data_IF_674761623396
#
_entry.id   IF_674761623396
#
_cell.length_a   1.000
_cell.length_b   1.000
_cell.length_c   1.000
_cell.angle_alpha   90.00
_cell.angle_beta   90.00
_cell.angle_gamma   90.00
#
_symmetry.space_group_name_H-M   'P 1'
#
loop_
_entity.id
_entity.type
_entity.pdbx_description
1 polymer ?
#
# COMPACT_ATOMS: atom_id res chain seq x y z
N UNK A 1 13.24 9.38 -15.02
CA UNK A 1 11.83 9.91 -14.69
C UNK A 1 10.89 9.04 -13.75
N UNK A 2 10.12 10.18 -13.05
CA UNK A 2 9.72 9.72 -11.52
C UNK A 2 8.51 8.37 -12.42
N UNK A 3 9.00 7.30 -11.91
CA UNK A 3 8.02 6.05 -12.32
C UNK A 3 6.68 6.22 -12.13
N UNK A 4 6.15 5.81 -12.69
CA UNK A 4 4.08 5.81 -12.79
C UNK A 4 3.88 4.67 -12.26
N UNK A 5 3.04 4.98 -11.03
CA UNK A 5 2.21 3.72 -10.76
C UNK A 5 1.03 3.07 -11.74
N UNK A 6 1.02 3.60 -12.67
CA UNK A 6 -0.08 3.37 -14.36
C UNK A 6 0.52 1.78 -14.53
N UNK A 7 -0.40 1.05 -14.36
CA UNK A 7 0.16 -0.21 -15.38
C UNK A 7 0.48 -0.14 -16.77
N UNK A 8 -0.01 1.00 -17.93
CA UNK A 8 0.00 1.21 -18.98
C UNK A 8 1.47 2.08 -19.32
N UNK A 9 2.01 2.42 -18.29
CA UNK A 9 3.84 2.41 -18.10
C UNK A 9 4.98 1.81 -17.82
N UNK A 10 4.22 0.57 -16.96
CA UNK A 10 5.00 -0.18 -16.04
C UNK A 10 5.59 -0.96 -16.78
N UNK A 11 5.86 -1.02 -18.38
CA UNK A 11 6.17 -2.76 -18.59
C UNK A 11 5.44 -3.96 -18.44
N UNK A 12 5.33 -5.04 -19.05
CA UNK A 12 5.24 -6.20 -18.98
C UNK A 12 5.21 -7.36 -17.86
N UNK A 13 5.68 -6.82 -16.86
CA UNK A 13 6.15 -7.41 -15.42
C UNK A 13 5.58 -6.47 -14.19
N UNK A 14 4.50 -6.30 -13.57
CA UNK A 14 4.66 -5.17 -12.51
C UNK A 14 4.84 -5.89 -10.99
N UNK A 15 5.84 -4.83 -10.19
CA UNK A 15 6.24 -5.36 -8.81
C UNK A 15 5.08 -4.60 -7.75
N UNK A 16 4.47 -5.56 -7.07
CA UNK A 16 3.55 -4.55 -6.37
C UNK A 16 4.53 -5.36 -4.99
N UNK A 17 4.20 -3.56 -4.35
CA UNK A 17 4.31 -3.48 -3.21
C UNK A 17 3.02 -3.96 -2.11
N UNK A 18 3.03 -5.16 -1.32
CA UNK A 18 2.40 -5.74 -0.43
C UNK A 18 1.86 -4.49 0.80
N UNK A 19 1.05 -4.05 0.74
CA UNK A 19 0.52 -2.71 1.92
C UNK A 19 1.50 -2.08 1.37
N UNK A 20 2.61 -1.25 0.48
CA UNK A 20 3.44 -0.86 0.69
C UNK A 20 4.62 -1.44 0.85
N UNK A 21 5.64 -0.46 1.16
CA UNK A 21 7.02 -0.91 1.37
C UNK A 21 6.98 -1.74 2.62
N UNK A 22 6.21 -2.51 2.92
CA UNK A 22 5.27 -3.04 4.32
C UNK A 22 6.63 -3.55 5.48
N UNK A 23 7.65 -4.13 4.83
CA UNK A 23 9.13 -4.66 5.64
C UNK A 23 9.99 -3.69 6.15
N UNK A 24 9.84 -2.03 5.68
CA UNK A 24 10.34 -1.65 6.43
C UNK A 24 9.52 0.11 6.85
N UNK A 25 8.86 0.17 6.45
CA UNK A 25 7.53 1.29 6.60
C UNK A 25 6.41 0.30 7.28
N UNK A 26 5.51 1.38 8.39
CA UNK A 26 4.11 1.19 8.56
C UNK A 26 3.21 0.02 7.23
N UNK A 27 2.64 -0.42 7.31
CA UNK A 27 2.09 -1.01 6.22
C UNK A 27 0.75 0.00 5.57
N UNK A 28 0.23 -0.25 5.26
CA UNK A 28 -0.95 0.44 4.46
C UNK A 28 -1.07 2.50 4.75
N UNK A 29 0.26 2.61 5.12
CA UNK A 29 -0.04 3.80 5.37
C UNK A 29 0.82 4.67 4.33
N UNK A 30 1.01 6.24 3.97
CA UNK A 30 1.27 7.41 3.00
C UNK A 30 3.23 6.74 2.44
N UNK A 31 3.54 6.62 3.70
CA UNK A 31 5.18 6.79 3.71
C UNK A 31 5.20 5.12 3.03
N UNK A 32 4.13 4.35 3.20
CA UNK A 32 4.65 2.84 2.53
C UNK A 32 4.68 2.77 1.10
N UNK A 33 3.40 3.41 0.97
CA UNK A 33 3.61 3.91 -0.06
C UNK A 33 4.99 4.59 -1.29
N UNK A 34 4.72 5.60 -0.86
CA UNK A 34 5.63 7.04 -1.03
C UNK A 34 7.02 5.74 -0.93
N UNK A 35 7.38 4.94 -0.04
CA UNK A 35 8.43 4.58 -0.17
C UNK A 35 8.87 3.29 -1.13
N UNK A 36 7.14 2.24 -1.45
CA UNK A 36 6.82 1.53 -2.44
C UNK A 36 7.87 1.91 -3.83
N UNK A 37 7.31 3.07 -4.42
CA UNK A 37 7.12 3.92 -5.46
C UNK A 37 8.82 3.92 -5.90
N UNK A 38 8.99 4.88 -4.50
CA UNK A 38 10.96 5.08 -4.46
C UNK A 38 11.97 3.62 -4.74
N UNK A 39 11.27 2.76 -4.64
CA UNK A 39 12.19 1.54 -4.52
C UNK A 39 11.39 0.58 -5.84
N UNK A 40 11.29 1.32 -6.73
CA UNK A 40 10.48 0.74 -7.57
C UNK A 40 9.39 -0.31 -7.58
N UNK A 41 8.50 -0.02 -7.02
CA UNK A 41 7.64 -1.09 -7.19
C UNK A 41 6.38 -0.02 -8.11
N UNK A 42 6.11 -0.66 -8.88
CA UNK A 42 4.87 -0.07 -10.24
C UNK A 42 3.61 -0.74 -9.57
N UNK A 43 3.42 -0.89 -8.59
CA UNK A 43 1.44 -0.87 -7.87
C UNK A 43 1.93 -1.08 -6.72
N UNK A 44 0.93 -0.60 -6.01
CA UNK A 44 1.17 -0.71 -4.41
C UNK A 44 -0.21 -1.46 -4.03
N UNK A 45 -0.42 -2.68 -3.61
CA UNK A 45 -1.44 -3.38 -2.79
C UNK A 45 -1.79 -2.63 -1.50
N UNK A 46 -3.29 -2.73 -1.07
CA UNK A 46 -3.93 -1.87 0.11
C UNK A 46 -4.83 -2.66 0.39
N UNK A 47 -5.42 -3.33 1.48
CA UNK A 47 -6.32 -3.93 2.46
C UNK A 47 -7.31 -2.67 2.50
N UNK A 48 -9.09 -2.93 2.40
CA UNK A 48 -9.85 -2.66 2.90
C UNK A 48 -10.69 -2.85 3.96
N UNK A 49 -11.32 -2.58 4.86
CA UNK A 49 -12.35 -3.29 5.64
C UNK A 49 -13.04 -1.85 6.12
N UNK A 50 -14.54 -1.95 6.94
CA UNK A 50 -15.52 -0.94 7.30
C UNK A 50 -15.04 -0.46 8.51
N UNK A 51 -15.36 0.23 8.82
CA UNK A 51 -15.61 1.08 10.22
C UNK A 51 -17.24 0.67 10.68
N UNK A 52 -17.32 0.87 12.04
CA UNK A 52 -18.72 0.37 11.92
C UNK A 52 -19.74 1.51 11.63
N UNK A 53 -19.27 2.72 11.45
CA UNK A 53 -19.90 3.31 10.61
C UNK A 53 -20.26 2.83 9.12
N UNK A 54 -19.48 2.34 8.50
CA UNK A 54 -19.87 1.51 7.32
C UNK A 54 -18.72 2.43 6.27
N UNK A 55 -17.38 3.30 7.25
CA UNK A 55 -16.84 4.06 6.16
C UNK A 55 -15.33 3.01 5.79
N UNK A 56 -14.66 3.23 4.39
CA UNK A 56 -13.97 1.94 4.05
C UNK A 56 -12.85 3.17 4.66
N UNK A 57 -11.74 1.89 5.21
CA UNK A 57 -10.26 2.53 5.62
C UNK A 57 -9.12 1.10 4.79
N UNK A 58 -8.42 1.72 4.95
CA UNK A 58 -7.20 0.82 4.58
C UNK A 58 -6.60 0.62 6.10
N UNK A 59 -6.69 -1.58 6.51
CA UNK A 59 -6.22 -1.83 7.31
C UNK A 59 -6.59 -3.34 6.87
N UNK A 60 -5.82 -4.01 7.62
CA UNK A 60 -5.33 -5.62 7.05
C UNK A 60 -6.16 -6.13 8.16
N UNK A 61 -6.39 -6.05 9.22
CA UNK A 61 -6.97 -6.83 10.08
C UNK A 61 -8.33 -6.69 11.13
N UNK A 62 -9.16 -7.47 11.71
CA UNK A 62 -10.78 -6.56 11.77
C UNK A 62 -10.08 -5.60 13.03
N UNK A 63 -9.14 -5.50 13.41
CA UNK A 63 -8.76 -5.01 14.95
C UNK A 63 -7.79 -3.95 14.69
N UNK A 64 -7.36 -3.04 15.38
CA UNK A 64 -6.37 -1.82 15.21
C UNK A 64 -5.14 -2.50 16.19
N UNK A 65 -5.09 -3.49 16.45
CA UNK A 65 -4.14 -3.37 17.76
C UNK A 65 -2.93 -3.84 17.50
N UNK A 66 -2.92 -4.82 16.08
CA UNK A 66 -1.00 -4.74 15.81
C UNK A 66 -0.63 -3.60 15.00
N UNK A 67 -1.24 -2.47 14.88
CA UNK A 67 -0.84 -1.46 14.33
C UNK A 67 -1.06 -0.48 14.42
N UNK A 68 -1.51 0.08 15.57
CA UNK A 68 -1.76 1.74 16.05
C UNK A 68 -1.43 1.63 17.58
N UNK A 69 -1.30 2.44 18.28
CA UNK A 69 -0.84 3.01 19.63
C UNK A 69 -2.42 2.95 20.70
#
# INVERSE_FOLDING_TARGET
MPLSLLAREAGRVQICGHRGYSLHYPENTLPAFQAAKSWGATMVEIDVVLTADGEPIILHDLTVDRTTD
#
